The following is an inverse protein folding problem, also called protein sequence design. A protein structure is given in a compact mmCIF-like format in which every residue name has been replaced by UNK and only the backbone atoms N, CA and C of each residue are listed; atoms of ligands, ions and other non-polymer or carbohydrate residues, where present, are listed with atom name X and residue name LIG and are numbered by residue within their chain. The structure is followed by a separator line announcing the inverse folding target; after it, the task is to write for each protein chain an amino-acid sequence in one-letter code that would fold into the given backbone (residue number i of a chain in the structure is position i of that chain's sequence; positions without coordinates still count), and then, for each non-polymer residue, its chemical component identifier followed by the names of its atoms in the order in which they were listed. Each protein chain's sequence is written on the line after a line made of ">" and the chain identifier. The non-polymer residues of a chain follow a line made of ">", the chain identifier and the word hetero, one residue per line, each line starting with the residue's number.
data_IF_282610909646
#
_entry.id   IF_282610909646
#
_cell.length_a   1.000
_cell.length_b   1.000
_cell.length_c   1.000
_cell.angle_alpha   90.00
_cell.angle_beta   90.00
_cell.angle_gamma   90.00
#
_symmetry.space_group_name_H-M   'P 1'
#
loop_
_entity.id
_entity.type
_entity.pdbx_description
1 polymer ?
#
# COMPACT_ATOMS: atom_id res chain seq x y z
N UNK A 1 -7.24 -1.96 23.81
CA UNK A 1 -7.42 -0.73 23.85
C UNK A 1 -7.24 -0.16 25.66
N UNK A 2 -7.48 0.90 25.94
CA UNK A 2 -8.14 1.06 27.33
C UNK A 2 -8.58 1.89 26.90
N UNK A 3 -10.60 2.47 27.75
CA UNK A 3 -11.25 3.02 27.72
C UNK A 3 -11.20 4.04 28.89
N UNK A 4 -10.86 5.49 28.48
CA UNK A 4 -10.77 6.77 29.38
C UNK A 4 -11.73 7.86 29.18
N UNK A 5 -12.09 8.20 30.35
CA UNK A 5 -12.80 9.64 30.28
C UNK A 5 -12.12 10.71 29.70
N UNK A 6 -12.86 11.38 29.06
CA UNK A 6 -12.38 12.50 28.02
C UNK A 6 -12.96 13.74 28.89
N UNK A 7 -14.00 14.13 28.73
CA UNK A 7 -14.78 15.17 29.89
C UNK A 7 -16.35 14.78 29.71
N UNK A 8 -16.80 15.58 31.20
CA UNK A 8 -18.26 15.78 31.16
C UNK A 8 -18.91 16.94 31.34
N UNK A 9 -20.29 16.43 30.90
CA UNK A 9 -21.29 17.85 30.52
C UNK A 9 -21.05 18.99 32.04
N UNK A 10 -21.45 20.02 31.77
CA UNK A 10 -21.36 21.09 32.87
C UNK A 10 -20.89 22.34 32.15
N UNK A 11 -20.53 23.52 32.74
CA UNK A 11 -20.33 24.75 33.42
C UNK A 11 -19.17 25.28 33.50
N UNK A 12 -18.15 25.65 32.70
CA UNK A 12 -17.01 25.79 32.83
C UNK A 12 -15.89 26.96 32.86
N UNK A 13 -14.89 27.17 33.67
CA UNK A 13 -14.54 28.77 33.56
C UNK A 13 -13.44 28.54 33.22
N UNK A 14 -13.12 29.33 31.80
CA UNK A 14 -12.45 29.72 30.62
C UNK A 14 -11.61 30.79 30.73
N UNK A 15 -11.70 31.96 31.83
CA UNK A 15 -11.14 32.94 31.99
C UNK A 15 -10.16 33.17 31.95
N UNK A 16 -8.77 32.14 32.33
CA UNK A 16 -7.80 31.82 32.51
C UNK A 16 -6.62 31.74 30.64
N UNK A 17 -8.23 31.64 29.84
CA UNK A 17 -7.53 31.67 28.49
C UNK A 17 -7.56 32.25 27.57
N UNK A 18 -8.88 33.14 27.87
CA UNK A 18 -8.98 34.65 27.25
C UNK A 18 -9.65 35.53 27.87
N UNK A 19 -9.18 36.48 28.01
CA UNK A 19 -10.08 37.91 29.10
C UNK A 19 -11.58 38.40 28.55
N UNK A 20 -11.91 37.42 27.30
CA UNK A 20 -13.37 38.03 26.70
C UNK A 20 -14.12 36.90 27.38
N UNK A 21 -13.47 35.66 27.60
CA UNK A 21 -14.58 34.58 28.57
C UNK A 21 -14.41 34.92 29.79
N UNK A 22 -15.50 35.65 29.95
CA UNK A 22 -15.82 36.33 31.70
C UNK A 22 -17.16 35.48 32.44
N UNK A 23 -17.33 34.83 31.86
CA UNK A 23 -18.77 33.54 31.92
C UNK A 23 -18.53 32.28 31.13
N UNK A 24 -18.72 31.38 32.60
CA UNK A 24 -18.25 30.41 32.15
C UNK A 24 -18.93 29.62 30.65
N UNK A 25 -18.27 29.02 29.99
CA UNK A 25 -19.22 28.09 28.92
C UNK A 25 -19.70 26.73 29.48
N UNK A 26 -21.05 26.39 28.50
CA UNK A 26 -21.48 25.44 29.51
C UNK A 26 -22.11 24.26 27.92
N UNK A 27 -21.58 22.88 28.26
CA UNK A 27 -21.41 21.45 27.55
C UNK A 27 -22.65 21.17 28.34
N UNK A 28 -23.37 21.21 27.03
CA UNK A 28 -24.52 20.17 27.28
C UNK A 28 -24.61 18.88 26.86
N UNK A 29 -25.41 17.91 26.89
CA UNK A 29 -25.77 16.23 26.23
C UNK A 29 -25.22 16.08 24.88
N UNK A 30 -26.12 17.25 23.91
CA UNK A 30 -26.23 17.22 22.78
C UNK A 30 -24.94 17.56 22.03
N UNK A 31 -24.38 18.37 22.87
CA UNK A 31 -22.84 18.76 22.72
C UNK A 31 -21.75 17.69 22.26
N UNK A 32 -21.63 16.91 23.44
CA UNK A 32 -20.69 15.49 23.72
C UNK A 32 -21.63 14.80 22.82
N UNK A 33 -22.75 14.13 22.57
CA UNK A 33 -23.24 13.39 21.49
C UNK A 33 -22.70 13.77 20.02
N UNK A 34 -23.19 14.97 19.48
CA UNK A 34 -22.50 15.40 18.26
C UNK A 34 -20.83 15.58 18.28
N UNK A 35 -20.03 15.23 19.61
CA UNK A 35 -18.82 14.96 18.89
C UNK A 35 -18.83 13.21 19.02
N UNK A 36 -18.82 12.58 19.60
CA UNK A 36 -19.45 11.24 19.81
C UNK A 36 -19.85 10.91 18.14
N UNK A 37 -20.43 11.16 17.69
CA UNK A 37 -21.31 10.92 16.24
C UNK A 37 -20.34 11.67 15.15
N UNK A 38 -19.53 12.74 15.24
CA UNK A 38 -18.68 13.30 14.29
C UNK A 38 -17.06 12.33 14.24
N UNK A 39 -16.78 11.90 15.40
CA UNK A 39 -15.18 11.90 15.98
C UNK A 39 -14.89 10.06 15.43
N UNK A 40 -16.17 9.52 15.28
CA UNK A 40 -16.31 8.25 15.16
C UNK A 40 -15.36 7.23 14.55
N UNK A 41 -14.55 7.51 13.26
CA UNK A 41 -12.93 7.64 13.09
C UNK A 41 -11.78 7.73 13.88
N UNK A 42 -12.04 8.05 15.02
CA UNK A 42 -10.67 8.85 16.21
C UNK A 42 -10.07 10.00 15.72
N UNK A 43 -9.35 10.22 16.44
CA UNK A 43 -8.64 11.52 16.86
C UNK A 43 -7.20 11.69 16.89
N UNK A 44 -6.83 12.04 16.38
CA UNK A 44 -4.99 12.59 16.58
C UNK A 44 -4.82 12.44 18.57
N UNK A 45 -3.83 11.43 18.99
CA UNK A 45 -3.05 12.02 20.14
C UNK A 45 -2.16 12.69 19.89
N UNK A 46 -1.72 13.54 20.37
CA UNK A 46 -0.48 14.69 20.40
C UNK A 46 0.27 14.61 21.80
N UNK A 47 1.75 14.44 22.21
CA UNK A 47 2.24 15.23 23.39
C UNK A 47 2.08 16.35 23.93
N UNK A 48 1.36 16.12 24.90
CA UNK A 48 1.33 17.48 25.26
C UNK A 48 0.45 18.66 24.69
N UNK A 49 0.92 19.11 23.85
CA UNK A 49 0.03 19.62 22.61
C UNK A 49 0.75 20.11 21.62
N UNK A 50 1.83 19.98 21.25
CA UNK A 50 2.71 20.54 19.94
C UNK A 50 3.22 19.82 19.05
N UNK A 51 1.84 19.57 18.29
CA UNK A 51 1.49 18.50 17.64
C UNK A 51 2.31 17.64 17.06
N UNK A 52 3.14 16.88 18.12
CA UNK A 52 3.74 15.73 17.98
C UNK A 52 2.98 14.32 18.14
N UNK A 53 2.62 13.97 17.33
CA UNK A 53 1.91 12.63 17.21
C UNK A 53 2.39 11.19 17.64
N UNK A 54 1.81 11.13 18.98
CA UNK A 54 1.73 9.65 19.72
C UNK A 54 0.82 8.55 19.32
N UNK A 55 -0.27 8.96 18.66
CA UNK A 55 -1.22 7.68 18.24
C UNK A 55 -2.69 8.02 17.76
N UNK A 56 -3.71 7.53 17.67
CA UNK A 56 -5.16 7.73 17.40
C UNK A 56 -5.83 7.07 18.55
N UNK A 57 -6.36 7.98 19.56
CA UNK A 57 -7.55 7.64 19.96
C UNK A 57 -8.92 7.04 19.65
N UNK A 58 -9.88 5.81 19.54
CA UNK A 58 -10.81 5.47 18.60
C UNK A 58 -12.16 5.32 19.94
N UNK A 59 -13.30 5.09 18.95
CA UNK A 59 -14.56 4.92 19.46
C UNK A 59 -14.50 5.85 20.59
N UNK A 60 -14.99 7.31 19.90
CA UNK A 60 -15.39 8.51 20.83
C UNK A 60 -17.03 8.10 21.50
N UNK A 61 -17.36 7.95 22.17
CA UNK A 61 -18.93 7.65 22.65
C UNK A 61 -18.96 8.11 23.83
N UNK A 62 -20.18 8.59 23.74
CA UNK A 62 -21.35 8.84 24.99
C UNK A 62 -21.77 7.96 25.86
N UNK A 63 -21.67 8.18 27.07
CA UNK A 63 -22.12 7.51 28.09
C UNK A 63 -22.77 8.09 29.36
N UNK A 64 -24.18 8.27 29.71
CA UNK A 64 -24.36 9.42 31.34
C UNK A 64 -23.66 10.30 31.64
N UNK A 65 -23.74 11.98 30.38
CA UNK A 65 -23.11 12.57 30.56
C UNK A 65 -21.27 12.41 30.58
N UNK A 66 -21.12 11.67 30.53
CA UNK A 66 -19.62 11.75 29.97
C UNK A 66 -19.00 11.21 28.43
N UNK A 67 -17.94 11.80 28.02
CA UNK A 67 -17.55 11.87 26.57
C UNK A 67 -16.13 10.59 27.19
N UNK A 68 -16.20 9.50 26.31
CA UNK A 68 -14.84 8.41 26.67
C UNK A 68 -14.78 8.30 25.34
N UNK A 69 -13.12 7.68 25.52
CA UNK A 69 -12.07 7.29 24.05
C UNK A 69 -11.54 6.32 24.82
N UNK A 70 -10.87 5.23 23.78
CA UNK A 70 -10.24 4.14 23.51
C UNK A 70 -8.29 4.67 23.14
N UNK A 71 -7.83 3.96 23.98
CA UNK A 71 -6.20 4.78 23.76
C UNK A 71 -6.06 3.50 23.39
N UNK A 72 -4.75 3.16 22.73
CA UNK A 72 -3.30 2.08 22.47
C UNK A 72 -3.35 2.05 23.41
N UNK A 73 -2.91 0.55 23.72
CA UNK A 73 -2.49 0.26 25.35
C UNK A 73 -0.93 0.44 25.15
N UNK A 74 -0.51 0.69 24.12
CA UNK A 74 1.25 0.88 23.80
C UNK A 74 1.46 1.85 24.19
N UNK A 75 0.74 2.96 24.69
CA UNK A 75 0.97 4.29 25.05
C UNK A 75 0.99 4.34 26.32
N UNK A 76 2.39 4.94 26.63
CA UNK A 76 2.85 5.62 28.14
C UNK A 76 1.77 6.71 28.19
N UNK A 77 1.16 6.16 29.13
CA UNK A 77 0.25 6.94 30.48
C UNK A 77 0.62 7.19 31.67
N UNK A 78 1.80 6.75 32.29
CA UNK A 78 2.39 6.82 33.39
C UNK A 78 2.55 8.52 33.82
N UNK A 79 1.71 8.81 34.98
CA UNK A 79 1.38 9.69 35.19
C UNK A 79 1.21 11.05 34.25
N UNK A 80 0.28 10.84 33.37
CA UNK A 80 -0.08 11.25 32.30
C UNK A 80 -1.85 11.31 32.46
N UNK A 81 -2.23 12.47 31.31
CA UNK A 81 -3.65 12.40 31.55
C UNK A 81 -3.97 13.08 29.88
N UNK A 82 -5.56 12.74 29.43
CA UNK A 82 -6.07 13.21 28.77
C UNK A 82 -6.81 15.00 28.58
N UNK A 83 -6.12 15.71 27.37
CA UNK A 83 -6.00 16.82 27.64
C UNK A 83 -7.14 17.17 26.30
N UNK A 84 -8.54 17.13 25.63
CA UNK A 84 -8.90 17.58 24.33
C UNK A 84 -8.76 18.91 23.31
N UNK A 85 -8.17 19.48 23.09
CA UNK A 85 -8.13 20.31 22.41
C UNK A 85 -9.74 21.04 21.07
N UNK A 86 -10.52 21.72 21.73
CA UNK A 86 -11.59 22.18 20.49
C UNK A 86 -11.39 23.29 19.92
N UNK A 87 -11.85 23.62 19.09
CA UNK A 87 -12.02 24.97 18.70
C UNK A 87 -13.53 24.92 18.49
N UNK A 88 -13.86 26.11 19.07
CA UNK A 88 -15.25 26.79 19.31
C UNK A 88 -15.67 27.97 19.03
N UNK A 89 -17.52 28.06 17.92
CA UNK A 89 -17.90 29.48 18.06
C UNK A 89 -18.54 29.29 18.95
N UNK A 90 -18.55 30.19 20.19
CA UNK A 90 -19.27 30.84 21.24
C UNK A 90 -20.75 31.81 21.02
N UNK A 91 -21.41 31.04 21.27
CA UNK A 91 -22.69 32.14 21.53
C UNK A 91 -22.98 32.42 22.55
N UNK A 92 -23.20 33.73 23.16
CA UNK A 92 -23.53 34.58 24.07
C UNK A 92 -25.24 34.13 24.56
N UNK A 93 -25.48 33.71 25.57
CA UNK A 93 -26.68 33.19 26.28
C UNK A 93 -27.03 33.93 27.32
N UNK A 94 -25.81 35.15 27.83
CA UNK A 94 -26.49 36.08 28.80
C UNK A 94 -25.45 36.12 30.36
N UNK A 95 -26.10 35.29 30.58
CA UNK A 95 -25.45 34.83 31.94
C UNK A 95 -24.04 33.52 31.49
N UNK A 96 -24.14 32.77 30.65
CA UNK A 96 -23.17 32.14 30.31
C UNK A 96 -22.94 31.81 28.77
N UNK A 97 -21.83 31.61 28.26
CA UNK A 97 -21.41 31.22 27.10
C UNK A 97 -21.97 29.75 26.27
N UNK A 98 -22.60 29.59 25.37
CA UNK A 98 -22.95 28.21 24.90
C UNK A 98 -22.21 28.08 23.39
N UNK A 99 -22.08 26.68 23.29
CA UNK A 99 -21.84 26.11 22.01
C UNK A 99 -22.62 26.43 20.67
N UNK A 100 -21.74 27.74 19.59
CA UNK A 100 -22.87 27.38 18.57
C UNK A 100 -22.25 26.31 17.29
N UNK A 101 -21.03 26.29 17.35
CA UNK A 101 -20.00 25.15 16.43
C UNK A 101 -18.90 24.98 17.50
N UNK A 102 -18.63 23.59 16.51
CA UNK A 102 -17.31 23.21 17.18
C UNK A 102 -16.25 21.81 16.54
N UNK A 103 -15.03 21.80 16.76
CA UNK A 103 -14.21 20.88 15.84
C UNK A 103 -13.24 20.86 17.12
N UNK A 104 -13.41 19.32 17.55
CA UNK A 104 -12.41 18.44 18.26
C UNK A 104 -10.85 18.49 17.66
N UNK A 105 -9.97 18.80 17.61
CA UNK A 105 -8.87 19.04 17.32
C UNK A 105 -7.76 18.04 17.37
N UNK A 106 -7.55 17.93 18.53
CA UNK A 106 -6.56 16.60 18.77
C UNK A 106 -6.91 16.19 20.45
N UNK A 107 -6.55 15.33 20.87
CA UNK A 107 -6.52 15.06 22.47
C UNK A 107 -5.08 14.98 22.72
N UNK A 108 -4.36 15.79 24.10
CA UNK A 108 -3.05 16.19 24.01
C UNK A 108 -3.20 14.93 25.67
N UNK A 109 -1.90 14.22 25.41
CA UNK A 109 -1.14 13.77 26.41
C UNK A 109 -0.32 14.07 27.05
N UNK A 110 -0.48 14.70 28.49
CA UNK A 110 0.13 15.64 29.29
C UNK A 110 0.21 14.58 30.80
N UNK A 111 1.26 15.59 31.44
CA UNK A 111 1.23 15.96 32.92
C UNK A 111 0.37 16.64 33.47
N UNK A 112 -0.19 17.55 32.84
CA UNK A 112 -1.37 18.60 33.37
C UNK A 112 -2.33 18.62 32.76
N UNK A 113 -3.53 17.66 32.70
CA UNK A 113 -4.61 17.85 31.71
C UNK A 113 -5.65 18.78 32.16
N UNK A 114 -6.20 19.36 31.25
CA UNK A 114 -7.18 20.03 31.57
C UNK A 114 -8.81 19.12 30.74
N UNK A 115 -9.41 19.35 31.46
CA UNK A 115 -10.90 19.09 31.34
C UNK A 115 -10.96 18.98 29.47
N UNK A 116 -10.69 20.55 29.33
CA UNK A 116 -11.13 20.97 27.86
C UNK A 116 -9.86 21.80 27.54
N UNK A 117 -9.41 22.42 26.42
CA UNK A 117 -8.65 23.51 26.01
C UNK A 117 -9.45 23.98 25.38
N UNK A 118 -10.24 25.19 25.16
CA UNK A 118 -10.63 25.97 24.04
C UNK A 118 -9.70 26.77 22.82
N UNK A 119 -9.65 26.38 21.70
CA UNK A 119 -9.66 27.83 20.82
C UNK A 119 -11.11 28.19 20.32
N UNK A 120 -10.76 30.05 20.96
CA UNK A 120 -11.94 30.27 20.15
C UNK A 120 -11.80 31.58 18.95
N UNK A 121 -12.84 30.78 18.18
CA UNK A 121 -12.03 31.78 17.10
C UNK A 121 -13.39 32.83 16.63
N UNK A 122 -14.63 32.83 17.07
CA UNK A 122 -15.27 34.41 17.31
C UNK A 122 -16.72 34.14 18.33
N UNK A 123 -17.02 35.17 18.74
CA UNK A 123 -17.89 35.04 19.96
C UNK A 123 -19.55 35.66 19.11
N UNK A 124 -20.93 35.06 18.84
CA UNK A 124 -21.29 35.80 17.95
C UNK A 124 -22.78 36.26 19.29
N UNK A 125 -23.10 37.69 18.92
CA UNK A 125 -23.93 38.15 19.38
C UNK A 125 -25.00 38.13 18.82
N UNK A 126 -25.92 37.40 19.79
CA UNK A 126 -27.65 37.11 19.31
C UNK A 126 -28.44 38.97 19.10
N UNK A 127 -28.26 39.33 18.12
CA UNK A 127 -28.64 41.20 17.95
C UNK A 127 -30.07 40.72 17.54
N UNK A 128 -31.17 40.87 19.10
CA UNK A 128 -32.49 40.65 19.45
C UNK A 128 -32.99 42.01 18.45
N UNK A 129 -33.90 41.73 17.43
CA UNK A 129 -34.70 43.05 17.00
C UNK A 129 -35.06 44.03 18.00
N UNK A 130 -35.18 45.22 18.12
CA UNK A 130 -35.88 46.31 17.64
C UNK A 130 -35.32 47.79 17.65
N UNK A 131 -36.39 48.44 16.34
CA UNK A 131 -36.01 50.09 16.36
C UNK A 131 -35.69 50.91 15.72
N UNK A 132 -35.73 51.66 15.14
CA UNK A 132 -35.59 53.11 14.31
C UNK A 132 -35.38 54.01 15.03
N UNK A 133 -34.14 54.58 14.79
CA UNK A 133 -34.19 56.29 15.16
C UNK A 133 -33.04 56.67 14.13
N UNK A 134 -32.97 57.65 13.14
CA UNK A 134 -32.06 58.30 12.68
C UNK A 134 -31.49 59.14 13.51
N UNK A 135 -30.08 59.18 13.48
CA UNK A 135 -29.28 60.70 13.70
C UNK A 135 -29.13 61.83 12.81
N UNK A 136 -29.03 63.06 13.14
CA UNK A 136 -28.91 64.30 12.29
C UNK A 136 -27.34 64.48 12.30
N UNK A 137 -26.80 64.31 11.41
CA UNK A 137 -24.99 65.17 11.43
C UNK A 137 -24.58 66.28 12.32
N UNK A 138 -23.33 65.60 13.01
CA UNK A 138 -22.76 66.88 13.88
C UNK A 138 -21.70 66.74 12.91
N UNK A 139 -20.59 68.22 12.88
CA UNK A 139 -19.54 68.56 11.99
C UNK A 139 -18.56 67.62 13.25
N UNK A 140 -17.57 67.37 11.84
CA UNK A 140 -16.35 66.03 12.04
C UNK A 140 -15.60 66.74 13.58
N UNK A 141 -15.33 65.95 14.63
CA UNK A 141 -14.22 65.97 15.49
C UNK A 141 -12.82 65.54 15.16
N UNK A 142 -12.13 65.66 15.86
CA UNK A 142 -10.60 65.54 15.62
C UNK A 142 -10.42 63.75 15.80
N UNK A 143 -11.51 63.55 16.13
CA UNK A 143 -11.28 61.73 17.05
C UNK A 143 -12.04 60.95 15.83
N UNK A 144 -12.52 61.55 14.98
CA UNK A 144 -13.28 60.84 13.77
C UNK A 144 -11.78 60.52 12.84
N UNK A 145 -10.78 61.22 12.83
CA UNK A 145 -9.55 60.66 11.73
C UNK A 145 -8.70 59.54 13.00
N UNK A 146 -8.66 59.37 14.13
CA UNK A 146 -8.34 58.37 14.83
C UNK A 146 -9.19 57.18 14.31
N UNK A 147 -10.53 56.87 14.72
CA UNK A 147 -10.98 56.05 14.57
C UNK A 147 -10.93 55.38 13.25
N UNK A 148 -11.17 56.46 12.12
CA UNK A 148 -10.97 56.08 10.84
C UNK A 148 -9.78 55.25 10.51
N UNK A 149 -8.54 55.92 11.10
CA UNK A 149 -7.04 55.31 11.11
C UNK A 149 -7.20 53.85 11.67
N UNK A 150 -7.58 53.50 12.66
CA UNK A 150 -7.67 51.84 13.54
C UNK A 150 -9.00 51.15 12.75
N UNK A 151 -9.18 51.17 11.90
CA UNK A 151 -10.63 50.59 11.49
C UNK A 151 -9.64 50.25 9.52
N UNK A 152 -8.88 51.25 9.12
CA UNK A 152 -7.86 51.31 8.14
C UNK A 152 -6.86 50.08 8.41
N UNK A 153 -5.79 49.86 9.83
CA UNK A 153 -5.50 49.06 9.97
C UNK A 153 -6.02 47.71 10.32
N UNK A 154 -7.45 47.53 11.06
CA UNK A 154 -8.27 46.30 11.40
C UNK A 154 -8.13 45.74 9.96
N UNK A 155 -8.89 46.54 9.37
CA UNK A 155 -8.99 45.95 7.43
C UNK A 155 -8.02 45.72 7.02
N UNK A 156 -6.34 46.02 7.14
CA UNK A 156 -5.16 45.59 6.28
C UNK A 156 -4.92 44.27 7.08
N UNK A 157 -5.51 43.88 8.25
CA UNK A 157 -5.16 42.68 9.45
C UNK A 157 -5.84 41.57 8.94
N UNK A 158 -7.41 42.17 8.74
CA UNK A 158 -8.35 41.18 8.17
C UNK A 158 -7.93 40.83 6.73
N UNK A 159 -7.76 41.58 5.70
CA UNK A 159 -7.10 41.27 4.66
C UNK A 159 -6.12 40.54 4.35
N UNK A 160 -4.45 40.52 5.12
CA UNK A 160 -4.12 39.95 5.32
C UNK A 160 -4.19 38.00 6.32
N UNK A 161 -4.98 38.23 7.14
CA UNK A 161 -5.63 36.83 7.35
C UNK A 161 -6.43 36.37 5.94
N UNK A 162 -6.98 36.75 5.92
CA UNK A 162 -7.92 36.46 4.25
C UNK A 162 -6.48 36.02 3.24
N UNK A 163 -5.54 36.64 3.07
CA UNK A 163 -5.03 35.90 2.63
C UNK A 163 -4.53 34.59 2.87
N UNK A 164 -3.91 34.43 4.08
CA UNK A 164 -3.10 32.82 4.67
C UNK A 164 -4.25 31.92 4.31
N UNK A 165 -5.73 32.21 4.86
CA UNK A 165 -6.91 31.70 4.53
C UNK A 165 -6.94 30.69 3.31
N UNK A 166 -6.69 31.68 2.26
CA UNK A 166 -6.90 30.90 0.98
C UNK A 166 -5.62 30.01 0.26
N UNK A 167 -4.91 30.84 0.68
CA UNK A 167 -3.42 29.70 0.99
C UNK A 167 -3.20 28.28 1.28
N UNK A 168 -4.09 28.38 2.94
CA UNK A 168 -4.34 27.37 3.16
C UNK A 168 -5.39 26.50 2.97
N UNK A 169 -7.04 27.14 2.26
CA UNK A 169 -7.80 26.60 1.42
C UNK A 169 -7.09 25.72 0.13
N UNK A 170 -5.94 26.26 -0.56
CA UNK A 170 -5.35 25.82 -1.66
C UNK A 170 -4.31 24.61 -1.39
N UNK A 171 -3.67 24.71 -0.32
CA UNK A 171 -3.38 23.81 -0.04
C UNK A 171 -3.98 22.06 0.61
N UNK A 172 -4.77 22.30 1.19
CA UNK A 172 -5.75 21.47 1.30
C UNK A 172 -6.88 20.60 0.39
N UNK A 173 -6.87 21.67 -0.56
CA UNK A 173 -7.37 21.10 -2.21
C UNK A 173 -6.18 20.50 -2.67
N UNK A 174 -5.34 20.57 -3.02
CA UNK A 174 -4.20 19.73 -2.98
C UNK A 174 -3.72 18.33 -2.26
N UNK A 175 -4.01 18.28 -0.93
CA UNK A 175 -3.88 17.17 -0.43
C UNK A 175 -5.24 16.39 -0.73
N UNK A 176 -6.39 17.11 -0.75
CA UNK A 176 -7.63 16.30 -1.15
C UNK A 176 -7.29 15.67 -2.37
N UNK A 177 -6.58 16.03 -3.70
CA UNK A 177 -6.68 15.40 -4.74
C UNK A 177 -5.76 14.54 -4.39
N UNK A 178 -4.43 14.65 -3.74
CA UNK A 178 -3.72 13.41 -3.47
C UNK A 178 -4.39 11.97 -2.57
N UNK A 179 -5.63 12.70 -1.96
CA UNK A 179 -6.31 11.44 -1.02
C UNK A 179 -7.13 10.87 -2.49
N UNK A 180 -7.78 11.17 -3.25
CA UNK A 180 -8.61 10.57 -3.70
C UNK A 180 -7.68 10.16 -5.29
N UNK A 181 -6.40 10.04 -5.30
CA UNK A 181 -5.54 9.21 -6.14
C UNK A 181 -5.21 8.24 -5.47
N UNK A 182 -5.32 8.54 -3.94
CA UNK A 182 -4.58 6.91 -3.46
C UNK A 182 -5.60 6.30 -3.07
N UNK A 183 -6.77 6.58 -3.20
CA UNK A 183 -8.15 5.85 -2.99
C UNK A 183 -8.22 5.29 -4.10
N UNK A 184 -7.89 5.63 -5.42
CA UNK A 184 -8.26 4.84 -6.62
C UNK A 184 -6.97 4.06 -6.47
N UNK A 185 -5.73 4.21 -6.25
CA UNK A 185 -5.06 2.77 -6.07
C UNK A 185 -5.41 2.06 -5.18
N UNK A 186 -5.68 2.32 -4.14
CA UNK A 186 -6.69 1.42 -3.08
C UNK A 186 -7.39 0.32 -3.67
N UNK A 187 -8.18 1.00 -4.47
CA UNK A 187 -9.18 0.23 -5.23
C UNK A 187 -8.77 -1.37 -5.97
N UNK A 188 -8.19 -0.04 -7.29
CA UNK A 188 -7.27 -1.18 -8.21
C UNK A 188 -6.53 -1.92 -7.82
N UNK A 189 -5.42 -1.70 -6.49
CA UNK A 189 -4.89 -3.31 -5.93
C UNK A 189 -5.71 -4.34 -5.14
N UNK A 190 -7.21 -3.92 -4.99
CA UNK A 190 -8.44 -4.75 -4.10
C UNK A 190 -8.69 -5.29 -5.05
N UNK A 191 -9.23 -5.05 -6.89
CA UNK A 191 -9.55 -5.63 -8.01
C UNK A 191 -8.38 -6.57 -8.45
N UNK A 192 -7.00 -6.11 -7.99
CA UNK A 192 -5.48 -7.01 -7.97
C UNK A 192 -5.58 -8.26 -7.01
N UNK A 193 -5.89 -8.37 -5.74
CA UNK A 193 -5.63 -9.19 -4.42
C UNK A 193 -7.25 -9.45 -4.85
N UNK A 194 -8.37 -9.30 -5.60
CA UNK A 194 -9.22 -10.21 -5.35
C UNK A 194 -9.06 -11.38 -6.91
N UNK A 195 -9.03 -10.83 -7.83
CA UNK A 195 -8.31 -11.79 -8.93
C UNK A 195 -7.18 -12.47 -8.86
N UNK A 196 -6.44 -12.82 -7.52
CA UNK A 196 -5.09 -13.47 -7.52
C UNK A 196 -5.29 -14.90 -7.84
N UNK A 197 -6.61 -15.48 -7.30
CA UNK A 197 -6.82 -17.00 -7.22
C UNK A 197 -7.23 -17.45 -8.38
N UNK A 198 -7.46 -16.63 -9.46
CA UNK A 198 -8.17 -16.88 -11.06
C UNK A 198 -6.64 -16.35 -12.06
N UNK A 199 -6.00 -15.85 -11.68
CA UNK A 199 -4.69 -15.70 -11.97
C UNK A 199 -3.63 -16.68 -12.10
N UNK A 200 -3.53 -17.13 -10.55
CA UNK A 200 -2.89 -18.31 -9.82
C UNK A 200 -3.64 -19.95 -10.67
N UNK A 201 -4.75 -19.99 -10.63
CA UNK A 201 -5.49 -21.11 -11.09
C UNK A 201 -5.10 -20.95 -13.16
N UNK A 202 -5.38 -19.70 -13.90
CA UNK A 202 -4.75 -19.66 -15.00
C UNK A 202 -2.94 -19.80 -15.57
N UNK A 203 -2.66 -19.50 -14.38
CA UNK A 203 -1.02 -19.89 -14.25
C UNK A 203 -0.44 -21.40 -13.97
N UNK A 204 -1.31 -22.00 -13.20
CA UNK A 204 -1.55 -23.28 -13.20
C UNK A 204 -1.43 -24.51 -14.40
N UNK A 205 -2.74 -23.59 -15.13
CA UNK A 205 -3.11 -24.62 -16.79
C UNK A 205 -1.97 -24.43 -17.66
N UNK A 206 -1.55 -23.15 -17.85
CA UNK A 206 -0.57 -22.66 -18.59
C UNK A 206 0.59 -23.49 -18.57
N UNK A 207 1.09 -23.62 -17.04
CA UNK A 207 2.61 -24.88 -16.55
C UNK A 207 2.18 -25.73 -17.17
N UNK A 208 1.02 -26.58 -16.92
CA UNK A 208 0.22 -28.07 -17.03
C UNK A 208 0.03 -28.18 -18.99
N UNK A 209 -0.22 -27.14 -19.70
CA UNK A 209 -0.39 -27.07 -20.66
C UNK A 209 1.12 -27.07 -21.47
N UNK A 210 2.62 -26.28 -21.01
CA UNK A 210 3.61 -26.46 -21.28
C UNK A 210 4.72 -27.32 -21.34
N UNK A 211 4.16 -27.77 -19.82
CA UNK A 211 4.71 -29.43 -19.31
C UNK A 211 4.22 -30.96 -20.40
N UNK A 212 2.91 -30.38 -20.76
CA UNK A 212 2.70 -31.49 -21.74
C UNK A 212 3.00 -31.51 -22.71
N UNK A 213 3.04 -30.42 -23.42
CA UNK A 213 4.00 -29.96 -24.34
C UNK A 213 5.56 -30.39 -24.49
N UNK A 214 5.81 -30.41 -23.97
CA UNK A 214 7.88 -30.70 -23.67
C UNK A 214 7.72 -31.63 -23.35
N UNK A 215 6.83 -32.81 -22.63
CA UNK A 215 6.91 -34.18 -22.25
C UNK A 215 6.21 -34.83 -24.21
N UNK A 216 5.63 -34.85 -24.75
CA UNK A 216 5.76 -34.78 -25.98
C UNK A 216 7.00 -34.30 -27.08
N UNK A 217 7.55 -33.96 -27.13
CA UNK A 217 8.42 -33.18 -27.33
C UNK A 217 9.88 -34.40 -27.32
N UNK A 218 9.73 -34.49 -25.75
CA UNK A 218 10.71 -35.71 -25.17
C UNK A 218 10.68 -37.00 -25.72
N UNK A 219 9.03 -37.47 -25.83
CA UNK A 219 8.60 -38.68 -26.31
C UNK A 219 8.91 -38.51 -27.48
N UNK A 220 9.26 -38.02 -28.65
CA UNK A 220 9.16 -37.35 -29.79
C UNK A 220 10.38 -37.45 -30.53
N UNK A 221 11.60 -37.23 -29.52
CA UNK A 221 12.83 -36.83 -29.99
C UNK A 221 13.84 -37.77 -28.99
N UNK A 222 13.53 -38.54 -28.13
CA UNK A 222 14.20 -39.88 -27.79
C UNK A 222 13.10 -40.71 -27.49
N UNK A 223 12.69 -41.25 -28.42
CA UNK A 223 11.90 -42.21 -28.35
C UNK A 223 11.64 -42.94 -26.82
N UNK A 224 10.66 -41.95 -26.16
CA UNK A 224 10.48 -42.17 -24.35
C UNK A 224 9.25 -42.62 -24.38
N UNK A 225 8.34 -43.00 -23.41
CA UNK A 225 7.21 -43.13 -23.17
C UNK A 225 6.97 -42.56 -21.54
N UNK A 226 6.69 -41.36 -21.22
CA UNK A 226 6.21 -41.24 -19.78
C UNK A 226 5.22 -41.85 -19.38
N UNK A 227 4.21 -42.22 -19.79
CA UNK A 227 3.10 -42.94 -19.33
C UNK A 227 3.54 -44.56 -18.71
N UNK A 228 4.22 -45.30 -19.40
CA UNK A 228 4.12 -47.03 -19.42
C UNK A 228 5.61 -47.15 -19.01
N UNK A 229 6.64 -46.47 -18.68
CA UNK A 229 8.30 -46.64 -18.71
C UNK A 229 8.43 -45.57 -17.31
N UNK A 230 8.85 -46.12 -16.30
CA UNK A 230 8.92 -45.28 -15.31
C UNK A 230 10.21 -44.90 -15.00
N UNK A 231 11.51 -45.17 -15.53
CA UNK A 231 13.03 -44.82 -16.07
C UNK A 231 12.61 -43.61 -17.01
N UNK A 232 11.74 -43.89 -17.81
CA UNK A 232 11.90 -42.80 -19.53
C UNK A 232 10.70 -41.90 -18.52
N UNK A 233 9.89 -42.04 -17.82
CA UNK A 233 9.24 -41.07 -16.96
C UNK A 233 10.22 -39.91 -15.93
N UNK A 234 11.13 -40.65 -15.21
CA UNK A 234 12.39 -40.00 -14.28
C UNK A 234 12.86 -39.29 -14.90
N UNK A 235 13.09 -39.53 -16.36
CA UNK A 235 14.66 -39.07 -17.41
C UNK A 235 13.39 -37.40 -17.91
N UNK A 236 12.39 -37.59 -17.86
CA UNK A 236 11.36 -36.28 -18.57
C UNK A 236 11.20 -35.37 -17.38
N UNK A 237 10.86 -35.90 -16.41
CA UNK A 237 10.66 -35.61 -14.96
C UNK A 237 12.02 -34.65 -14.52
N UNK A 238 13.39 -35.15 -14.85
CA UNK A 238 14.73 -33.97 -14.36
C UNK A 238 14.37 -33.15 -15.70
N UNK A 239 14.31 -33.71 -16.87
CA UNK A 239 14.24 -32.48 -17.81
C UNK A 239 13.42 -31.25 -17.73
N UNK A 240 12.20 -31.58 -17.17
CA UNK A 240 11.35 -30.66 -16.96
C UNK A 240 11.47 -29.50 -15.81
N UNK A 241 12.67 -29.90 -14.93
CA UNK A 241 12.73 -29.73 -13.76
C UNK A 241 14.09 -28.73 -13.91
N UNK A 242 14.75 -29.14 -14.89
CA UNK A 242 16.23 -28.58 -15.57
C UNK A 242 17.62 -29.54 -14.52
N UNK A 243 16.67 -30.52 -13.67
CA UNK A 243 18.39 -31.03 -13.21
C UNK A 243 18.72 -31.69 -14.10
N UNK A 244 19.49 -31.19 -14.86
CA UNK A 244 20.61 -32.33 -15.48
C UNK A 244 21.63 -32.39 -15.63
N UNK A 245 21.80 -33.13 -15.41
CA UNK A 245 23.46 -33.22 -15.04
C UNK A 245 24.42 -33.86 -15.60
N UNK A 246 25.34 -34.77 -16.33
CA UNK A 246 26.37 -35.21 -17.32
C UNK A 246 26.11 -36.74 -17.85
N UNK A 247 25.86 -37.45 -16.91
CA UNK A 247 25.04 -38.76 -17.01
C UNK A 247 23.87 -38.86 -17.56
N UNK A 248 22.56 -37.98 -17.52
CA UNK A 248 21.34 -37.90 -17.69
C UNK A 248 21.85 -37.52 -19.63
N UNK A 249 22.82 -36.51 -19.80
CA UNK A 249 23.29 -36.00 -20.92
C UNK A 249 23.79 -37.15 -22.22
N UNK A 250 24.72 -37.75 -21.03
CA UNK A 250 25.60 -38.84 -22.08
C UNK A 250 24.54 -40.12 -22.45
N UNK A 251 23.08 -40.53 -21.49
CA UNK A 251 22.68 -41.04 -21.78
C UNK A 251 21.56 -40.77 -22.75
N UNK A 252 21.11 -39.69 -22.41
CA UNK A 252 20.50 -38.83 -23.83
C UNK A 252 21.08 -38.97 -25.29
N UNK A 253 22.86 -38.51 -25.57
CA UNK A 253 23.30 -39.11 -26.39
C UNK A 253 23.27 -40.04 -27.02
N UNK A 254 23.38 -41.38 -26.27
CA UNK A 254 23.62 -42.68 -26.36
C UNK A 254 22.26 -43.27 -27.52
N UNK A 255 20.81 -42.86 -26.57
CA UNK A 255 19.49 -43.10 -26.80
C UNK A 255 19.29 -42.59 -28.38
N UNK A 256 19.99 -41.21 -28.40
CA UNK A 256 19.67 -40.42 -29.79
C UNK A 256 20.77 -41.21 -31.02
N UNK A 257 21.83 -41.48 -30.57
CA UNK A 257 22.78 -42.45 -31.75
C UNK A 257 21.71 -43.95 -32.18
N UNK A 258 21.62 -44.60 -31.10
CA UNK A 258 20.72 -45.45 -31.00
C UNK A 258 19.25 -45.62 -32.34
N UNK A 259 18.39 -44.35 -31.97
CA UNK A 259 17.39 -44.18 -32.79
C UNK A 259 17.81 -43.65 -34.33
N UNK A 260 18.81 -42.88 -34.67
CA UNK A 260 19.45 -42.35 -36.12
C UNK A 260 20.49 -43.92 -36.61
N UNK A 261 20.71 -44.56 -35.84
CA UNK A 261 21.27 -46.38 -36.52
C UNK A 261 20.41 -46.81 -36.86
N UNK A 262 18.59 -46.89 -35.91
CA UNK A 262 17.68 -47.82 -36.13
C UNK A 262 17.21 -47.55 -37.59
N UNK A 263 16.92 -46.07 -37.85
CA UNK A 263 16.28 -45.32 -39.04
C UNK A 263 17.30 -45.49 -40.05
N UNK A 264 18.41 -45.29 -39.84
CA UNK A 264 19.17 -45.60 -41.29
C UNK A 264 19.32 -46.94 -42.23
N UNK A 265 18.75 -47.84 -41.68
CA UNK A 265 18.43 -49.26 -41.76
C UNK A 265 17.91 -49.38 -43.25
N UNK A 266 16.87 -48.59 -43.51
CA UNK A 266 16.13 -48.68 -44.24
C UNK A 266 16.46 -47.74 -46.07
N UNK A 267 17.50 -48.56 -46.40
CA UNK A 267 17.50 -48.25 -48.08
C UNK A 267 16.59 -48.70 -48.74
N UNK A 268 16.10 -48.17 -49.86
CA UNK A 268 15.10 -48.70 -50.68
C UNK A 268 16.06 -48.94 -51.63
N UNK A 269 15.79 -50.58 -51.65
CA UNK A 269 16.83 -51.42 -52.46
C UNK A 269 16.04 -51.46 -53.65
N UNK A 270 16.22 -50.55 -54.92
CA UNK A 270 15.58 -50.82 -56.27
C UNK A 270 16.37 -50.49 -57.73
N UNK A 271 17.14 -51.37 -58.48
CA UNK A 271 18.13 -51.91 -59.11
C UNK A 271 18.95 -50.86 -59.69
N UNK A 272 20.27 -50.78 -60.27
CA UNK A 272 20.55 -51.75 -61.13
C UNK A 272 22.30 -52.67 -61.31
N UNK A 273 23.34 -52.95 -61.63
CA UNK A 273 24.19 -53.39 -61.72
C UNK A 273 24.96 -52.90 -62.32
N UNK A 274 26.14 -52.12 -62.46
CA UNK A 274 27.34 -51.99 -63.62
C UNK A 274 28.21 -53.13 -62.93
N UNK A 275 29.64 -53.68 -63.34
CA UNK A 275 30.49 -54.18 -63.63
C UNK A 275 31.67 -53.61 -63.94
N UNK A 276 32.95 -53.93 -63.20
CA UNK A 276 34.03 -54.07 -63.66
C UNK A 276 35.06 -54.20 -62.63
N UNK A 277 36.22 -54.86 -62.54
CA UNK A 277 37.43 -54.91 -61.69
C UNK A 277 37.07 -55.65 -60.92
N UNK A 278 37.97 -56.28 -59.58
CA UNK A 278 39.20 -57.23 -60.06
C UNK A 278 40.48 -56.65 -60.21
N UNK A 279 41.36 -56.77 -59.00
CA UNK A 279 41.98 -58.31 -58.26
C UNK A 279 42.90 -57.97 -57.10
N UNK A 280 43.26 -58.39 -56.39
CA UNK A 280 44.26 -58.59 -55.58
C UNK A 280 44.68 -57.97 -54.14
N UNK A 281 44.40 -58.70 -52.83
CA UNK A 281 44.88 -59.80 -52.73
C UNK A 281 46.39 -59.65 -51.63
N UNK A 282 46.25 -60.18 -50.08
CA UNK A 282 47.36 -60.24 -49.33
C UNK A 282 47.45 -59.05 -48.59
N UNK A 283 47.40 -58.79 -46.96
CA UNK A 283 47.56 -59.45 -45.99
C UNK A 283 48.66 -58.58 -44.92
N UNK A 284 48.01 -59.07 -43.63
CA UNK A 284 47.79 -59.92 -42.60
C UNK A 284 47.82 -59.78 -41.41
N UNK A 285 47.09 -61.27 -40.11
CA UNK A 285 47.49 -60.49 -38.89
C UNK A 285 47.26 -59.35 -38.00
N UNK A 286 46.55 -59.56 -37.06
CA UNK A 286 46.99 -58.41 -35.85
C UNK A 286 45.96 -58.30 -34.86
N UNK A 287 45.67 -58.65 -33.44
CA UNK A 287 44.95 -58.91 -32.37
C UNK A 287 45.75 -57.41 -31.54
N UNK A 288 43.79 -56.72 -31.56
CA UNK A 288 43.64 -56.03 -29.99
C UNK A 288 41.99 -55.03 -30.04
N UNK A 289 41.78 -55.52 -28.85
CA UNK A 289 40.58 -54.27 -28.57
C UNK A 289 39.94 -53.84 -29.42
N UNK A 290 38.34 -54.13 -28.81
CA UNK A 290 37.29 -53.53 -29.21
C UNK A 290 37.22 -51.94 -29.13
N UNK A 291 37.30 -50.95 -29.54
CA UNK A 291 37.66 -49.96 -29.41
C UNK A 291 36.31 -48.85 -30.70
N UNK A 292 35.58 -48.67 -30.29
CA UNK A 292 34.34 -48.14 -30.71
C UNK A 292 32.88 -47.97 -30.12
N UNK A 293 33.08 -47.39 -29.07
CA UNK A 293 33.10 -46.43 -28.40
C UNK A 293 33.11 -45.10 -28.51
N UNK A 294 32.13 -43.60 -28.89
CA UNK A 294 32.52 -42.55 -29.52
C UNK A 294 32.84 -41.87 -28.01
N UNK A 295 34.41 -41.78 -28.24
CA UNK A 295 35.04 -41.09 -27.53
C UNK A 295 35.40 -39.41 -27.79
N UNK A 296 35.00 -38.45 -26.93
CA UNK A 296 35.25 -37.35 -27.21
C UNK A 296 36.63 -37.00 -26.28
N UNK A 297 37.02 -36.26 -27.78
CA UNK A 297 38.84 -36.12 -27.20
C UNK A 297 38.93 -34.47 -26.54
N UNK A 298 37.94 -33.96 -27.21
CA UNK A 298 38.34 -32.06 -26.74
C UNK A 298 36.79 -31.57 -26.06
N UNK A 299 37.17 -30.82 -25.02
CA UNK A 299 36.16 -29.53 -24.73
C UNK A 299 34.97 -28.73 -25.41
N UNK A 300 36.06 -28.50 -26.86
CA UNK A 300 35.17 -27.87 -28.23
C UNK A 300 33.79 -28.83 -28.61
N UNK A 301 34.37 -30.30 -28.78
CA UNK A 301 33.52 -30.78 -29.40
C UNK A 301 32.08 -31.40 -28.05
N UNK A 302 32.06 -31.22 -26.94
CA UNK A 302 30.98 -31.35 -26.48
C UNK A 302 30.16 -30.02 -26.42
N UNK A 303 31.00 -28.91 -26.20
CA UNK A 303 30.92 -27.49 -26.74
C UNK A 303 29.38 -26.90 -27.77
N UNK A 304 29.65 -27.80 -28.91
CA UNK A 304 29.61 -27.45 -29.94
C UNK A 304 27.70 -28.34 -30.11
N UNK A 305 28.29 -29.75 -29.14
CA UNK A 305 27.24 -30.83 -29.03
C UNK A 305 25.70 -30.23 -28.34
N UNK A 306 26.51 -29.43 -26.88
CA UNK A 306 25.40 -28.85 -26.55
C UNK A 306 24.58 -27.33 -26.79
N UNK A 307 25.48 -26.79 -27.91
CA UNK A 307 24.94 -25.39 -28.82
C UNK A 307 23.90 -26.10 -29.67
N UNK A 308 24.32 -27.05 -30.32
CA UNK A 308 23.57 -27.52 -31.62
C UNK A 308 22.19 -28.76 -30.96
N UNK A 309 21.92 -28.81 -29.77
CA UNK A 309 21.16 -29.30 -28.51
C UNK A 309 20.16 -28.21 -28.37
N UNK A 310 20.47 -27.16 -28.46
CA UNK A 310 19.46 -25.80 -27.58
C UNK A 310 19.50 -25.19 -26.43
N UNK A 311 20.68 -25.74 -25.79
CA UNK A 311 20.99 -25.60 -23.81
C UNK A 311 21.98 -24.60 -23.98
N UNK A 312 21.56 -23.36 -24.46
CA UNK A 312 22.60 -21.85 -24.26
C UNK A 312 22.83 -21.74 -22.88
N UNK A 313 23.82 -21.84 -22.25
CA UNK A 313 24.65 -21.90 -21.32
C UNK A 313 24.56 -19.71 -21.36
N UNK A 314 23.10 -19.03 -20.92
CA UNK A 314 23.64 -18.36 -20.78
C UNK A 314 24.39 -18.02 -18.90
N UNK A 315 25.27 -17.41 -18.67
CA UNK A 315 25.80 -17.08 -17.60
C UNK A 315 24.94 -16.86 -16.43
N UNK A 316 25.40 -17.24 -15.39
CA UNK A 316 25.42 -16.87 -14.16
C UNK A 316 26.68 -16.39 -13.93
#
# INVERSE_FOLDING_TARGET
>A
MMRHELFEVGSYDYSDLDNRLDKPVEWTEDDLKLIAENYRGGIPLTSEHDNIYVGIGNNISYEKGKLFIEVPDELDMEGKGLSPKVDVLLKDNGDSFGIDTMSLIDVGVTKNPRKITLLNSEITEDVGETRTHEPQPHPPSKDANVATSLLLEKLQGKDAEIGKLQDEINSLKEESEKYDEIKKAIEENKEFIDSKDEILKELSELRKAENERKIKEYESKYNFNYNENAQDKEIIDKLLSGDVDMELMEKLAERRIQIEASNDGSTPGGRNPENSGNEGEVGETGSTSDENAPSFTTREEYNKILKDMGFNRTRI
#
